data_IF_044705546639
#
_entry.id   IF_044705546639
#
_cell.length_a   1.000
_cell.length_b   1.000
_cell.length_c   1.000
_cell.angle_alpha   90.00
_cell.angle_beta   90.00
_cell.angle_gamma   90.00
#
_symmetry.space_group_name_H-M   'P 1'
#
loop_
_entity.id
_entity.type
_entity.pdbx_description
1 polymer ?
#
# COMPACT_ATOMS: atom_id res chain seq x y z
N UNK A 1 -0.23 10.33 0.66
CA UNK A 1 0.48 9.97 -0.87
C UNK A 1 -0.68 8.56 -0.98
N UNK A 2 -1.53 8.61 -1.99
CA UNK A 2 -1.89 7.08 -2.43
C UNK A 2 -0.76 6.35 -3.70
N UNK A 3 0.41 6.28 -3.59
CA UNK A 3 1.39 6.06 -4.30
C UNK A 3 0.87 4.36 -4.07
N UNK A 4 1.79 3.98 -5.51
CA UNK A 4 1.28 2.59 -6.14
C UNK A 4 0.17 1.92 -6.41
N UNK A 5 -0.98 2.73 -6.63
CA UNK A 5 -2.26 2.31 -7.00
C UNK A 5 -2.29 2.24 -8.28
N UNK A 6 -1.57 1.95 -9.28
CA UNK A 6 -1.77 1.52 -10.36
C UNK A 6 -2.43 0.61 -10.99
N UNK A 7 -3.81 0.37 -11.63
CA UNK A 7 -4.51 -0.15 -11.93
C UNK A 7 -3.67 -2.08 -12.54
N UNK A 8 -4.61 -3.20 -12.44
CA UNK A 8 -3.46 -3.98 -12.95
C UNK A 8 -4.36 -5.40 -13.57
N UNK A 9 -5.44 -5.05 -13.63
CA UNK A 9 -6.42 -5.85 -14.39
C UNK A 9 -6.23 -5.46 -15.94
N UNK A 10 -6.22 -4.10 -16.00
CA UNK A 10 -5.62 -4.00 -17.26
C UNK A 10 -4.81 -4.92 -18.58
N UNK A 11 -4.79 -3.85 -19.90
CA UNK A 11 -3.71 -4.63 -20.53
C UNK A 11 -2.76 -3.93 -20.27
N UNK A 12 -2.54 -2.28 -19.59
CA UNK A 12 -1.31 -1.79 -18.89
C UNK A 12 -1.87 -1.16 -17.70
N UNK A 13 -0.75 -0.67 -16.92
CA UNK A 13 -0.56 -0.40 -15.69
C UNK A 13 -0.49 1.12 -15.77
N UNK A 14 0.05 1.66 -17.16
CA UNK A 14 -0.16 3.02 -17.41
C UNK A 14 -1.27 3.80 -17.55
N UNK A 15 -1.68 4.95 -16.73
CA UNK A 15 -2.49 5.83 -16.04
C UNK A 15 -3.52 6.83 -17.29
N UNK A 16 -4.11 6.52 -18.25
CA UNK A 16 -4.01 7.06 -19.35
C UNK A 16 -5.28 8.06 -19.06
N UNK A 17 -6.08 8.29 -18.25
CA UNK A 17 -6.90 8.94 -17.26
C UNK A 17 -6.76 10.07 -16.84
N UNK A 18 -5.71 9.67 -16.54
CA UNK A 18 -4.55 11.23 -16.08
C UNK A 18 -4.79 12.24 -17.29
N UNK A 19 -4.83 11.71 -18.51
CA UNK A 19 -4.42 12.46 -19.48
C UNK A 19 -6.05 13.69 -19.75
N UNK A 20 -5.53 14.35 -20.77
CA UNK A 20 -6.81 15.69 -21.06
C UNK A 20 -7.20 14.89 -22.44
N UNK A 21 -7.99 15.07 -23.16
CA UNK A 21 -8.48 14.75 -24.78
C UNK A 21 -9.21 13.90 -25.05
N UNK A 22 -10.67 13.05 -24.25
CA UNK A 22 -11.32 12.66 -24.25
C UNK A 22 -11.00 11.40 -23.11
N UNK A 23 -9.89 11.36 -22.32
CA UNK A 23 -9.12 10.37 -21.60
C UNK A 23 -9.80 10.11 -20.41
N UNK A 24 -10.41 11.48 -19.58
CA UNK A 24 -11.44 11.95 -19.05
C UNK A 24 -12.52 10.93 -18.60
N UNK A 25 -12.89 9.85 -19.80
CA UNK A 25 -14.51 9.34 -20.09
C UNK A 25 -13.97 7.80 -19.17
N UNK A 26 -12.47 7.83 -19.08
CA UNK A 26 -12.49 6.31 -18.74
C UNK A 26 -11.86 6.41 -17.06
N UNK A 27 -11.87 7.82 -16.44
CA UNK A 27 -11.51 7.69 -15.24
C UNK A 27 -12.34 7.25 -14.03
N UNK A 28 -11.77 6.32 -13.34
CA UNK A 28 -12.70 5.31 -12.09
C UNK A 28 -13.38 6.64 -11.29
N UNK A 29 -14.74 5.90 -11.28
CA UNK A 29 -15.19 6.47 -9.86
C UNK A 29 -14.52 5.96 -8.58
N UNK A 30 -14.55 6.99 -7.36
CA UNK A 30 -13.77 7.38 -6.54
C UNK A 30 -13.45 5.39 -5.70
N UNK A 31 -14.77 4.76 -5.88
CA UNK A 31 -14.82 3.18 -5.01
C UNK A 31 -13.97 2.47 -5.73
N UNK A 32 -14.16 3.17 -7.10
CA UNK A 32 -13.12 2.11 -8.21
C UNK A 32 -11.40 2.20 -8.03
N UNK A 33 -11.03 3.18 -7.40
CA UNK A 33 -9.62 3.71 -6.58
C UNK A 33 -9.48 2.61 -5.74
N UNK A 34 -8.01 1.49 -5.79
CA UNK A 34 -7.53 0.61 -5.36
C UNK A 34 -7.07 0.99 -4.06
N UNK A 35 -8.00 1.45 -2.85
CA UNK A 35 -7.13 1.99 -1.46
C UNK A 35 -6.67 0.92 -0.76
N UNK A 36 -5.45 0.86 -0.89
CA UNK A 36 -5.02 0.05 0.38
C UNK A 36 -5.43 0.34 1.57
N UNK A 37 -5.74 1.20 2.09
CA UNK A 37 -6.08 1.44 3.58
C UNK A 37 -5.19 2.15 4.41
N UNK A 38 -5.53 2.45 5.62
CA UNK A 38 -4.33 3.19 6.48
C UNK A 38 -3.29 2.47 6.17
N UNK A 39 -1.71 2.82 6.87
CA UNK A 39 -0.87 2.15 7.04
C UNK A 39 -0.75 2.53 8.46
N UNK A 40 -0.65 1.33 9.47
CA UNK A 40 -1.12 1.31 10.63
C UNK A 40 -0.05 0.83 11.25
N UNK A 41 0.84 1.50 12.20
CA UNK A 41 2.23 1.32 13.30
C UNK A 41 1.46 0.96 14.52
N UNK A 42 1.60 -0.17 14.99
CA UNK A 42 1.36 -0.28 16.43
C UNK A 42 2.45 -0.10 17.89
N UNK A 43 1.42 -0.49 18.67
CA UNK A 43 2.32 0.04 20.24
C UNK A 43 3.70 -0.72 19.97
N UNK A 44 4.58 0.44 20.52
CA UNK A 44 6.55 -0.34 20.83
C UNK A 44 6.91 -1.07 19.79
N UNK A 45 6.74 -0.40 18.57
CA UNK A 45 7.31 -0.99 17.17
C UNK A 45 8.72 -0.50 17.20
N UNK A 46 9.64 -1.23 16.98
CA UNK A 46 11.05 -0.44 16.55
C UNK A 46 11.21 -0.37 15.14
N UNK A 47 11.37 0.52 14.48
CA UNK A 47 11.71 0.95 12.86
C UNK A 47 13.36 1.24 12.86
N UNK A 48 13.92 0.37 12.32
CA UNK A 48 15.63 0.71 11.93
C UNK A 48 15.59 1.91 11.08
N UNK A 49 16.86 2.37 10.86
CA UNK A 49 16.82 3.58 9.64
C UNK A 49 16.93 2.77 8.27
N UNK A 50 16.16 3.50 7.28
CA UNK A 50 16.10 3.82 5.69
C UNK A 50 14.92 2.88 5.39
N UNK A 51 13.77 2.55 6.24
CA UNK A 51 12.97 1.39 5.89
C UNK A 51 12.05 2.12 4.61
N UNK A 52 11.22 1.11 3.99
CA UNK A 52 9.88 1.87 2.76
C UNK A 52 9.28 0.80 3.77
N UNK A 53 7.77 1.20 4.18
CA UNK A 53 6.99 0.56 3.97
C UNK A 53 5.67 1.15 2.66
N UNK A 54 4.97 0.06 2.39
CA UNK A 54 4.15 -0.02 1.54
C UNK A 54 2.97 0.27 2.06
N UNK A 55 2.40 1.32 0.89
CA UNK A 55 0.64 1.56 1.52
C UNK A 55 -0.15 0.38 2.38
N UNK A 56 -0.63 0.73 2.73
CA UNK A 56 -1.98 -0.12 3.53
C UNK A 56 -1.37 -1.70 4.48
N UNK A 57 0.05 -1.42 4.82
CA UNK A 57 0.45 -2.34 5.72
C UNK A 57 0.27 -1.83 7.10
N UNK A 58 0.04 -3.23 8.08
CA UNK A 58 -0.72 -3.15 9.53
C UNK A 58 0.48 -3.76 10.11
N UNK A 59 1.24 -3.08 10.58
CA UNK A 59 2.55 -3.49 11.89
C UNK A 59 2.13 -3.43 13.30
N UNK A 60 1.74 -5.02 13.46
CA UNK A 60 1.66 -5.09 15.03
C UNK A 60 2.70 -4.95 16.04
N UNK A 61 2.00 -4.38 17.34
CA UNK A 61 2.61 -4.32 18.86
C UNK A 61 3.50 -5.14 18.85
N UNK A 62 4.54 -4.30 19.22
CA UNK A 62 5.92 -5.08 19.77
C UNK A 62 6.94 -5.44 18.45
N UNK A 63 6.73 -5.19 17.22
CA UNK A 63 7.55 -5.32 16.20
C UNK A 63 8.78 -4.67 15.58
N UNK A 64 9.62 -5.40 15.13
CA UNK A 64 11.02 -4.92 15.13
C UNK A 64 11.17 -4.99 13.80
N UNK A 65 11.58 -3.72 13.11
CA UNK A 65 11.79 -3.55 11.74
C UNK A 65 13.32 -3.48 11.45
N UNK A 66 14.09 -4.22 10.65
CA UNK A 66 15.43 -4.37 10.79
C UNK A 66 16.03 -3.12 9.58
N UNK A 67 16.94 -2.19 10.07
CA UNK A 67 17.75 -1.44 9.18
C UNK A 67 17.58 -1.74 7.50
N UNK A 68 17.32 -1.12 6.53
CA UNK A 68 17.33 -0.90 4.96
C UNK A 68 16.14 -2.30 4.57
N UNK A 69 15.08 -2.73 5.70
CA UNK A 69 14.33 -3.23 4.83
C UNK A 69 13.10 -2.68 3.99
N UNK A 70 12.33 -3.70 2.95
CA UNK A 70 11.48 -2.82 2.57
C UNK A 70 10.28 -3.95 3.12
N UNK A 71 9.06 -3.59 3.68
CA UNK A 71 8.10 -4.05 4.18
C UNK A 71 6.55 -4.49 3.58
N UNK A 72 6.49 -5.34 2.57
CA UNK A 72 5.73 -5.67 1.89
C UNK A 72 4.29 -6.16 1.56
N UNK A 73 4.30 -6.90 2.98
CA UNK A 73 3.19 -8.14 3.71
C UNK A 73 3.37 -8.27 4.91
N UNK A 74 2.30 -8.22 5.86
CA UNK A 74 2.45 -8.81 7.23
C UNK A 74 1.55 -10.16 7.00
N UNK A 75 2.01 -11.24 7.61
CA UNK A 75 1.80 -12.65 8.10
C UNK A 75 0.79 -12.27 9.31
N UNK A 76 -0.57 -12.63 9.51
CA UNK A 76 -1.19 -13.24 10.91
C UNK A 76 -0.62 -14.12 10.96
N UNK A 77 -0.15 -13.88 12.34
CA UNK A 77 -0.10 -14.69 13.84
C UNK A 77 -0.81 -16.04 13.70
N UNK A 78 -0.94 -17.08 13.70
CA UNK A 78 -1.93 -18.01 14.02
C UNK A 78 -2.12 -17.82 15.87
N UNK A 79 -3.18 -17.42 16.15
CA UNK A 79 -3.76 -17.77 17.93
C UNK A 79 -2.99 -19.08 18.27
N UNK A 80 -2.12 -18.88 18.75
CA UNK A 80 -2.06 -19.91 20.06
C UNK A 80 -3.25 -19.90 20.27
N UNK A 81 -3.52 -21.69 20.36
CA UNK A 81 -5.00 -21.97 20.79
C UNK A 81 -4.82 -22.28 22.42
#
# INVERSE_FOLDING_TARGET
>A
MNGANNRKDGITTYPFNIFVGGWEKVTPIVEEFLFKGDTVIGSNVWIGQNETIIPGIKIGDGAIISANSTVVKVLNHPKQG
#
